data_IF_584871964183
#
_entry.id   IF_584871964183
#
_cell.length_a   1.000
_cell.length_b   1.000
_cell.length_c   1.000
_cell.angle_alpha   90.00
_cell.angle_beta   90.00
_cell.angle_gamma   90.00
#
_symmetry.space_group_name_H-M   'P 1'
#
loop_
_entity.id
_entity.type
_entity.pdbx_description
1 polymer ?
#
# COMPACT_ATOMS: atom_id res chain seq x y z
N UNK A 1 16.43 17.90 18.51
CA UNK A 1 17.35 16.83 19.43
C UNK A 1 16.25 15.70 19.85
N UNK A 2 16.14 14.30 19.46
CA UNK A 2 15.28 13.32 20.42
C UNK A 2 15.65 12.86 21.32
N UNK A 3 15.15 13.31 23.09
CA UNK A 3 15.45 12.97 24.24
C UNK A 3 16.24 11.49 24.17
N UNK A 4 17.28 11.32 24.93
CA UNK A 4 17.72 9.61 24.69
C UNK A 4 16.69 8.60 25.78
N UNK A 5 15.84 9.34 26.29
CA UNK A 5 14.71 8.75 27.02
C UNK A 5 13.79 7.96 26.18
N UNK A 6 13.67 9.10 24.44
CA UNK A 6 12.47 8.61 23.41
C UNK A 6 12.64 7.97 22.57
N UNK A 7 14.36 8.36 22.39
CA UNK A 7 15.04 6.65 21.61
C UNK A 7 15.43 5.71 21.90
N UNK A 8 15.22 5.74 23.68
CA UNK A 8 15.40 4.24 24.17
C UNK A 8 14.04 3.59 24.02
N UNK A 9 13.14 3.79 24.17
CA UNK A 9 11.50 4.15 23.91
C UNK A 9 11.05 3.12 22.59
N UNK A 10 11.74 4.17 21.77
CA UNK A 10 11.93 4.01 20.57
C UNK A 10 12.51 2.33 19.80
N UNK A 11 13.61 2.38 20.07
CA UNK A 11 14.58 1.26 20.36
C UNK A 11 14.05 0.31 20.60
N UNK A 12 13.02 0.21 21.93
CA UNK A 12 12.20 -1.02 22.78
C UNK A 12 11.10 -1.11 22.04
N UNK A 13 10.89 -0.38 21.11
CA UNK A 13 9.49 -1.01 20.77
C UNK A 13 9.76 -1.78 19.25
N UNK A 14 10.51 -0.94 18.16
CA UNK A 14 11.43 -1.40 16.96
C UNK A 14 11.88 -2.24 17.35
N UNK A 15 12.56 -3.35 18.78
CA UNK A 15 12.98 -4.59 18.85
C UNK A 15 11.77 -5.18 19.12
N UNK A 16 10.48 -4.62 19.70
CA UNK A 16 9.60 -5.68 19.67
C UNK A 16 8.77 -5.91 18.52
N UNK A 17 8.99 -4.94 17.44
CA UNK A 17 8.59 -5.23 16.09
C UNK A 17 9.36 -6.13 15.49
N UNK A 18 10.62 -5.73 15.56
CA UNK A 18 11.73 -6.90 14.86
C UNK A 18 11.33 -8.60 14.87
N UNK A 19 11.21 -8.63 16.90
CA UNK A 19 11.23 -10.11 17.38
C UNK A 19 9.66 -10.97 17.25
N UNK A 20 8.60 -9.59 16.72
CA UNK A 20 7.52 -10.38 16.16
C UNK A 20 7.21 -10.53 14.95
N UNK A 21 7.91 -9.96 13.67
CA UNK A 21 8.49 -10.23 12.50
C UNK A 21 9.05 -11.30 12.29
N UNK A 22 9.89 -11.47 13.36
CA UNK A 22 11.21 -12.79 13.33
C UNK A 22 10.13 -14.02 12.67
N UNK A 23 10.88 -14.13 11.43
CA UNK A 23 10.04 -15.38 10.59
C UNK A 23 9.39 -14.39 9.39
N UNK A 24 9.10 -13.27 9.41
CA UNK A 24 8.57 -12.72 8.07
C UNK A 24 9.61 -12.10 7.15
N UNK A 25 9.43 -12.35 6.14
CA UNK A 25 10.25 -12.22 4.92
C UNK A 25 9.56 -10.27 4.54
N UNK A 26 10.62 -9.45 4.83
CA UNK A 26 10.31 -8.46 4.81
C UNK A 26 10.14 -7.69 3.37
N UNK A 27 9.53 -7.34 2.44
CA UNK A 27 10.11 -7.26 1.13
C UNK A 27 9.59 -5.68 0.66
N UNK A 28 10.36 -5.03 -0.15
CA UNK A 28 10.24 -3.58 -0.63
C UNK A 28 9.34 -3.08 -1.03
N UNK A 29 8.92 -2.30 -0.39
CA UNK A 29 7.43 -1.39 -0.49
C UNK A 29 6.90 -0.84 -2.35
N UNK A 30 6.07 -1.52 -2.21
CA UNK A 30 5.58 -1.35 -4.05
C UNK A 30 4.67 -0.18 -3.57
N UNK A 31 3.98 0.82 -5.05
CA UNK A 31 3.12 1.21 -4.42
C UNK A 31 2.12 0.87 -5.24
N UNK A 32 1.02 0.44 -4.76
CA UNK A 32 -0.33 -0.57 -4.73
C UNK A 32 -1.53 0.07 -5.59
N UNK A 33 -1.78 0.90 -6.26
CA UNK A 33 -2.98 1.81 -6.66
C UNK A 33 -4.13 0.90 -7.94
N UNK A 34 -3.10 -0.48 -8.78
CA UNK A 34 -3.74 -1.25 -9.47
C UNK A 34 -3.64 -2.23 -9.46
N UNK A 35 -4.43 -3.53 -9.97
CA UNK A 35 -3.70 -4.50 -10.55
C UNK A 35 -3.71 -4.58 -12.07
N UNK A 36 -3.29 -5.70 -12.65
CA UNK A 36 -3.30 -6.09 -14.52
C UNK A 36 -5.03 -6.20 -14.31
N UNK A 37 -5.24 -6.03 -15.40
CA UNK A 37 -7.10 -6.32 -15.34
C UNK A 37 -7.19 -7.88 -15.49
N UNK A 38 -8.41 -8.59 -14.82
CA UNK A 38 -8.75 -9.93 -14.19
C UNK A 38 -9.46 -10.12 -15.64
N UNK A 39 -8.66 -11.03 -16.55
CA UNK A 39 -9.35 -11.88 -17.94
C UNK A 39 -10.95 -11.85 -17.40
N UNK A 40 -11.85 -12.13 -18.67
CA UNK A 40 -13.42 -12.61 -18.37
C UNK A 40 -13.93 -12.05 -17.40
N UNK A 41 -13.63 -11.28 -16.12
CA UNK A 41 -13.83 -10.54 -15.15
C UNK A 41 -14.18 -9.39 -14.67
N UNK A 42 -14.86 -8.26 -14.38
CA UNK A 42 -14.69 -6.97 -14.18
C UNK A 42 -14.35 -6.91 -12.78
N UNK A 43 -13.74 -6.49 -11.90
CA UNK A 43 -13.42 -6.84 -10.33
C UNK A 43 -12.30 -5.14 -10.06
N UNK A 44 -13.16 -4.61 -8.80
CA UNK A 44 -12.10 -3.64 -8.20
C UNK A 44 -12.31 -3.00 -7.09
N UNK A 45 -11.38 -2.74 -6.33
CA UNK A 45 -11.71 -2.30 -4.97
C UNK A 45 -12.01 -1.23 -4.76
N UNK A 46 -12.90 -0.72 -3.75
CA UNK A 46 -12.66 0.21 -2.77
C UNK A 46 -12.40 0.91 -1.54
N UNK A 47 -11.13 1.66 -1.22
CA UNK A 47 -10.84 1.98 -0.25
C UNK A 47 -11.79 3.23 0.58
N UNK A 48 -11.71 3.31 2.08
CA UNK A 48 -12.22 4.12 3.00
C UNK A 48 -11.94 4.69 3.84
N UNK A 49 -11.22 6.29 3.87
CA UNK A 49 -10.20 6.83 4.51
C UNK A 49 -10.68 7.31 5.88
N UNK A 50 -9.75 7.45 6.53
CA UNK A 50 -10.25 8.35 7.94
C UNK A 50 -11.38 8.15 8.93
N UNK A 51 -11.76 7.17 8.43
CA UNK A 51 -12.33 6.15 9.50
C UNK A 51 -11.61 5.10 10.89
N UNK A 52 -12.85 4.24 11.54
CA UNK A 52 -14.22 4.06 11.75
C UNK A 52 -14.70 5.06 12.02
N UNK A 53 -16.07 6.03 11.94
CA UNK A 53 -16.70 6.64 12.43
C UNK A 53 -18.42 6.49 12.95
N UNK A 54 -18.14 6.39 14.54
CA UNK A 54 -19.92 6.53 14.61
C UNK A 54 -20.68 7.40 14.87
N UNK A 55 -19.99 8.96 13.76
CA UNK A 55 -20.74 9.70 14.01
C UNK A 55 -21.65 10.10 12.96
N UNK A 56 -22.93 10.28 13.62
CA UNK A 56 -24.59 9.89 12.11
C UNK A 56 -23.74 10.80 11.29
N UNK A 57 -24.25 10.23 9.90
CA UNK A 57 -24.22 10.71 8.52
C UNK A 57 -25.10 12.27 8.83
N UNK A 58 -24.12 13.35 7.80
CA UNK A 58 -24.88 14.12 7.58
C UNK A 58 -24.98 14.80 6.71
N UNK A 59 -26.29 15.18 5.40
CA UNK A 59 -27.83 15.26 6.35
C UNK A 59 -28.00 13.44 6.72
N UNK A 60 -28.68 13.51 8.61
CA UNK A 60 -29.48 12.22 8.58
C UNK A 60 -30.06 11.14 7.36
N UNK A 61 -29.45 9.83 7.41
CA UNK A 61 -30.27 8.78 6.25
C UNK A 61 -31.40 8.70 6.80
N UNK A 62 -32.64 8.52 6.43
CA UNK A 62 -33.97 7.28 6.67
C UNK A 62 -33.75 7.76 8.60
N UNK A 63 -33.76 8.05 9.38
CA UNK A 63 -34.13 8.13 10.88
C UNK A 63 -33.61 6.52 11.17
N UNK A 64 -31.75 6.43 10.47
CA UNK A 64 -31.36 5.30 10.86
C UNK A 64 -30.93 5.91 12.07
N UNK A 65 -30.61 4.84 13.20
CA UNK A 65 -29.58 4.99 14.54
C UNK A 65 -28.12 4.65 13.94
N UNK A 66 -27.35 4.43 13.21
CA UNK A 66 -26.15 3.74 12.55
C UNK A 66 -25.43 4.50 12.54
N UNK A 67 -24.08 4.95 13.11
CA UNK A 67 -23.01 5.92 12.67
C UNK A 67 -22.57 5.34 11.31
N UNK A 68 -21.74 6.38 10.89
CA UNK A 68 -20.89 6.67 9.00
C UNK A 68 -20.25 5.35 9.00
N UNK A 69 -19.74 4.83 9.43
CA UNK A 69 -19.04 3.61 8.51
C UNK A 69 -20.42 2.23 8.94
N UNK A 70 -20.67 2.12 10.04
CA UNK A 70 -22.05 1.11 9.70
C UNK A 70 -22.69 1.21 8.81
N UNK A 71 -23.63 2.81 8.22
CA UNK A 71 -23.96 2.69 6.92
C UNK A 71 -23.50 2.35 6.28
N UNK A 72 -22.14 2.73 5.47
CA UNK A 72 -21.56 2.22 4.48
C UNK A 72 -21.74 1.14 4.84
N UNK A 73 -20.91 0.01 5.38
CA UNK A 73 -21.28 -1.13 5.43
C UNK A 73 -22.79 -1.91 5.19
N UNK A 74 -23.67 -0.85 5.65
CA UNK A 74 -24.84 -1.80 5.42
C UNK A 74 -24.69 -1.10 3.87
N UNK A 75 -24.60 -0.57 3.35
CA UNK A 75 -25.08 -0.02 1.98
C UNK A 75 -23.48 -1.45 1.14
N UNK A 76 -22.80 -1.27 1.82
CA UNK A 76 -21.81 -2.07 0.38
C UNK A 76 -22.49 -3.83 0.97
N UNK A 77 -23.11 -4.19 2.07
CA UNK A 77 -23.54 -5.71 1.89
C UNK A 77 -24.97 -5.36 1.11
N UNK A 78 -25.59 -4.71 0.83
CA UNK A 78 -26.92 -4.68 0.34
C UNK A 78 -26.46 -4.56 -1.35
N UNK A 79 -25.41 -4.49 -1.77
CA UNK A 79 -24.87 -4.46 -2.72
C UNK A 79 -23.91 -5.35 -2.98
N UNK A 80 -23.71 -6.63 -2.47
CA UNK A 80 -22.68 -7.87 -2.34
C UNK A 80 -21.33 -7.20 -2.18
N UNK A 81 -20.71 -6.20 -2.29
CA UNK A 81 -19.64 -5.51 -1.96
C UNK A 81 -18.82 -5.31 -1.09
N UNK A 82 -17.25 -5.97 -0.95
CA UNK A 82 -16.47 -5.12 0.07
C UNK A 82 -15.70 -4.21 -0.30
N UNK A 83 -15.43 -3.97 0.93
CA UNK A 83 -14.46 -2.10 1.37
C UNK A 83 -13.22 -2.88 2.11
N UNK A 84 -12.16 -2.09 1.78
CA UNK A 84 -10.95 -1.63 2.71
C UNK A 84 -11.11 -0.82 3.39
N UNK A 85 -11.05 -0.44 4.79
CA UNK A 85 -11.22 0.87 5.76
C UNK A 85 -9.46 0.90 5.70
N UNK A 86 -9.68 2.53 5.77
CA UNK A 86 -8.19 2.50 5.75
C UNK A 86 -7.84 3.51 6.97
N UNK A 87 -8.20 3.17 8.30
CA UNK A 87 -8.30 3.57 9.95
C UNK A 87 -7.16 4.38 10.39
N UNK A 88 -7.79 5.26 11.14
CA UNK A 88 -6.68 5.79 12.28
C UNK A 88 -7.18 5.66 13.56
N UNK A 89 -5.87 5.51 14.16
CA UNK A 89 -5.91 5.20 15.71
C UNK A 89 -7.02 5.68 16.84
N UNK A 90 -6.83 7.17 16.46
CA UNK A 90 -7.97 8.87 17.65
C UNK A 90 -7.76 10.03 16.98
N UNK A 91 -8.75 10.14 17.14
CA UNK A 91 -9.03 11.63 16.63
C UNK A 91 -8.49 12.83 18.09
N UNK A 92 -8.77 11.81 19.07
CA UNK A 92 -8.73 13.50 20.11
C UNK A 92 -7.28 13.86 20.07
N UNK A 93 -6.21 13.74 19.86
CA UNK A 93 -4.90 14.13 19.72
C UNK A 93 -4.28 14.37 18.49
N UNK A 94 -4.99 13.96 17.46
CA UNK A 94 -3.93 14.26 16.23
C UNK A 94 -4.10 15.55 15.67
N UNK A 95 -4.49 16.67 16.46
CA UNK A 95 -4.58 17.92 15.44
C UNK A 95 -3.24 18.69 16.72
N UNK A 96 -2.37 19.34 16.36
CA UNK A 96 -1.26 19.86 17.00
C UNK A 96 -2.03 21.48 17.22
N UNK A 97 -2.86 21.80 16.36
CA UNK A 97 -3.74 23.16 16.98
C UNK A 97 -4.72 22.55 17.62
N UNK A 98 -4.75 22.03 18.82
CA UNK A 98 -5.82 21.92 19.52
C UNK A 98 -7.45 22.64 19.31
N UNK A 99 -7.01 23.51 18.06
CA UNK A 99 -7.82 24.52 17.63
C UNK A 99 -8.24 23.73 16.04
N UNK A 100 -7.94 23.22 16.01
CA UNK A 100 -8.33 22.56 14.43
C UNK A 100 -9.88 22.44 14.55
N UNK A 101 -10.31 23.25 14.48
CA UNK A 101 -11.89 23.83 14.22
C UNK A 101 -11.99 24.48 13.38
N UNK A 102 -13.17 24.00 13.28
CA UNK A 102 -13.83 25.13 12.42
C UNK A 102 -13.35 26.93 12.96
N UNK A 103 -13.26 27.40 11.46
CA UNK A 103 -12.78 28.61 11.84
C UNK A 103 -11.09 28.89 12.06
N UNK A 104 -10.55 28.36 12.50
CA UNK A 104 -8.98 28.18 13.08
C UNK A 104 -7.66 27.85 11.77
N UNK A 105 -7.81 26.82 11.27
CA UNK A 105 -7.18 26.66 10.13
C UNK A 105 -7.70 26.58 8.70
N UNK A 106 -6.93 27.68 8.07
CA UNK A 106 -7.18 28.24 6.51
C UNK A 106 -6.55 26.90 5.41
N UNK A 107 -7.34 26.47 4.77
CA UNK A 107 -7.39 25.19 3.64
C UNK A 107 -7.19 26.16 2.04
N UNK A 108 -5.92 27.01 1.80
CA UNK A 108 -6.09 27.70 0.61
C UNK A 108 -7.65 28.85 0.13
N UNK A 109 -7.45 28.91 1.72
CA UNK A 109 -8.96 30.19 1.98
C UNK A 109 -10.18 29.42 2.52
N UNK A 110 -10.43 28.40 2.48
CA UNK A 110 -11.39 27.72 3.35
C UNK A 110 -10.87 27.62 4.44
N UNK A 111 -12.27 28.24 5.10
CA UNK A 111 -12.30 28.14 6.52
C UNK A 111 -12.37 27.41 7.73
N UNK A 112 -12.31 26.20 7.44
CA UNK A 112 -11.76 25.03 8.59
C UNK A 112 -11.26 24.05 7.89
N UNK A 113 -10.45 22.97 8.44
CA UNK A 113 -10.56 21.82 7.81
C UNK A 113 -11.49 20.67 7.62
N UNK A 114 -10.85 19.50 7.12
CA UNK A 114 -12.14 19.02 6.90
C UNK A 114 -12.49 17.79 8.15
N UNK A 115 -11.55 18.03 9.07
CA UNK A 115 -11.75 17.35 10.59
C UNK A 115 -11.56 18.49 11.69
N UNK A 116 -13.09 18.97 11.57
CA UNK A 116 -13.22 20.51 12.83
C UNK A 116 -12.84 19.82 13.94
N UNK A 117 -13.71 18.95 14.33
CA UNK A 117 -14.42 18.29 15.95
C UNK A 117 -12.96 17.62 16.28
N UNK A 118 -12.21 17.28 15.77
CA UNK A 118 -11.24 16.12 16.31
C UNK A 118 -10.59 16.00 17.59
N UNK A 119 -10.47 17.49 18.18
CA UNK A 119 -9.80 17.57 19.58
C UNK A 119 -11.41 16.75 20.55
N UNK A 120 -12.54 17.00 20.36
CA UNK A 120 -13.21 16.49 21.05
C UNK A 120 -14.02 14.87 20.33
N UNK A 121 -13.81 14.99 19.05
CA UNK A 121 -14.84 13.43 18.53
C UNK A 121 -14.12 12.02 19.17
N UNK A 122 -14.71 11.95 20.10
CA UNK A 122 -15.02 10.44 20.84
C UNK A 122 -15.39 9.38 19.96
N UNK A 123 -16.13 9.57 18.96
CA UNK A 123 -17.08 8.99 18.03
C UNK A 123 -16.06 8.37 16.27
N UNK A 124 -14.68 8.89 16.61
CA UNK A 124 -14.02 7.99 15.36
C UNK A 124 -12.44 7.61 16.12
N UNK A 125 -12.20 6.92 15.16
CA UNK A 125 -10.69 6.29 15.27
C UNK A 125 -10.67 4.71 15.67
N UNK A 126 -10.09 4.10 15.64
CA UNK A 126 -10.19 2.68 16.14
C UNK A 126 -9.74 2.24 17.72
N UNK A 127 -9.43 3.17 18.30
CA UNK A 127 -9.27 3.33 20.07
C UNK A 127 -10.64 3.98 20.39
N UNK A 128 -11.30 4.76 20.11
CA UNK A 128 -12.28 5.14 20.23
C UNK A 128 -13.73 4.25 20.13
N UNK A 129 -13.38 3.49 18.94
CA UNK A 129 -14.50 2.32 17.90
C UNK A 129 -14.22 1.03 17.96
N UNK A 130 -13.44 0.44 19.19
CA UNK A 130 -13.03 -0.30 18.91
C UNK A 130 -13.95 -1.71 18.04
N UNK A 131 -15.05 -1.55 18.78
CA UNK A 131 -16.31 -2.41 17.93
C UNK A 131 -16.57 -2.66 16.70
N UNK A 132 -16.23 -0.94 16.23
CA UNK A 132 -16.57 -0.73 14.90
C UNK A 132 -15.68 -1.98 13.83
N UNK A 133 -14.27 -2.18 14.29
CA UNK A 133 -13.15 -2.57 13.62
C UNK A 133 -13.67 -3.78 13.97
N UNK A 134 -13.84 -4.52 14.77
CA UNK A 134 -14.27 -5.48 15.01
C UNK A 134 -15.42 -5.78 13.52
N UNK A 135 -16.65 -5.36 13.62
CA UNK A 135 -18.04 -5.39 12.94
C UNK A 135 -17.18 -5.21 11.08
N UNK A 136 -16.09 -4.63 11.01
CA UNK A 136 -15.68 -4.46 9.68
C UNK A 136 -15.12 -5.92 9.08
N UNK A 137 -13.92 -5.89 10.13
CA UNK A 137 -13.59 -7.50 9.67
C UNK A 137 -14.86 -8.47 9.61
N UNK A 138 -15.99 -9.12 10.81
CA UNK A 138 -16.96 -9.81 10.99
C UNK A 138 -17.55 -9.77 9.65
N UNK A 139 -17.78 -8.60 9.30
CA UNK A 139 -18.84 -8.18 7.64
C UNK A 139 -18.10 -8.41 6.50
N UNK A 140 -16.39 -9.25 6.60
CA UNK A 140 -15.41 -9.08 5.29
C UNK A 140 -14.40 -8.82 4.90
N UNK A 141 -15.20 -7.13 5.45
CA UNK A 141 -13.73 -6.05 5.07
C UNK A 141 -12.66 -6.07 5.21
N UNK A 142 -11.95 -5.67 4.92
CA UNK A 142 -10.27 -5.26 5.27
C UNK A 142 -9.95 -4.29 5.95
N UNK A 143 -8.69 -3.87 6.85
CA UNK A 143 -8.28 -2.97 7.37
C UNK A 143 -7.01 -2.85 6.64
N UNK A 144 -6.30 -1.42 6.62
CA UNK A 144 -5.25 -0.84 6.54
C UNK A 144 -4.95 0.23 7.26
N UNK A 145 -3.65 1.03 7.22
CA UNK A 145 -3.16 1.50 8.58
C UNK A 145 -3.65 2.93 7.61
N UNK A 146 -4.00 3.92 8.15
CA UNK A 146 -3.85 5.45 7.73
C UNK A 146 -2.92 6.23 8.75
N UNK A 147 -2.50 5.86 9.74
CA UNK A 147 -1.53 6.50 10.84
C UNK A 147 -2.56 6.50 11.58
N UNK A 148 -2.19 6.56 13.43
CA UNK A 148 -2.57 6.55 14.61
C UNK A 148 -3.04 7.88 14.58
N UNK A 149 -2.55 8.81 14.94
CA UNK A 149 -3.06 9.71 14.66
C UNK A 149 -3.19 10.50 13.59
N UNK A 150 -3.32 10.38 12.43
CA UNK A 150 -3.52 10.85 10.86
C UNK A 150 -2.89 12.18 11.04
N UNK A 151 -1.55 12.70 11.52
CA UNK A 151 -0.66 13.49 11.28
C UNK A 151 0.15 13.38 9.85
N UNK A 152 0.66 14.40 9.49
CA UNK A 152 1.13 14.07 7.58
C UNK A 152 2.99 14.05 7.99
N UNK A 153 3.21 13.23 7.31
CA UNK A 153 4.64 13.25 7.47
C UNK A 153 5.26 14.14 7.20
N UNK A 154 5.12 14.78 6.49
CA UNK A 154 5.94 16.22 6.22
C UNK A 154 5.44 17.50 5.58
N UNK A 155 6.17 18.29 5.66
CA UNK A 155 5.72 19.73 5.44
C UNK A 155 4.66 20.13 3.93
N UNK A 156 3.53 20.36 3.45
CA UNK A 156 3.32 20.85 2.34
C UNK A 156 3.60 22.57 1.88
N UNK A 157 3.60 22.89 1.27
CA UNK A 157 4.48 24.25 0.89
C UNK A 157 3.07 25.42 1.26
N UNK A 158 1.86 25.31 1.10
CA UNK A 158 0.85 26.54 1.39
C UNK A 158 -0.31 25.44 2.13
N UNK A 159 -0.76 24.38 1.49
CA UNK A 159 -2.12 24.43 2.00
C UNK A 159 -2.17 23.64 3.55
N UNK A 160 -1.29 22.77 4.31
CA UNK A 160 -1.16 22.49 5.51
C UNK A 160 -0.03 23.19 5.85
N UNK A 161 0.52 24.03 6.02
CA UNK A 161 1.50 24.70 6.52
C UNK A 161 1.67 25.01 8.28
N UNK A 162 0.23 25.21 8.65
CA UNK A 162 0.39 25.31 9.74
C UNK A 162 0.26 24.21 10.53
N UNK A 163 0.24 23.10 10.25
CA UNK A 163 -0.48 21.77 10.92
C UNK A 163 1.27 21.10 11.33
N UNK A 164 1.09 20.65 12.16
CA UNK A 164 2.20 19.42 12.46
C UNK A 164 2.68 18.27 11.66
N UNK A 165 3.49 18.21 11.21
CA UNK A 165 4.13 17.08 10.66
C UNK A 165 5.14 16.81 11.43
N UNK A 166 5.43 15.08 11.40
CA UNK A 166 6.43 14.45 11.54
C UNK A 166 8.30 14.68 11.51
N UNK A 167 9.18 15.01 12.72
CA UNK A 167 10.60 15.41 12.52
C UNK A 167 11.23 14.73 11.66
N UNK A 168 11.05 13.48 11.95
CA UNK A 168 11.40 11.73 11.90
C UNK A 168 10.93 10.81 11.36
N UNK A 169 11.95 9.39 10.56
CA UNK A 169 11.36 8.29 10.30
C UNK A 169 10.83 7.97 12.18
N UNK A 170 11.25 7.84 12.63
CA UNK A 170 10.88 6.96 14.21
C UNK A 170 9.49 7.38 14.90
N UNK A 171 9.36 8.55 14.35
CA UNK A 171 7.86 9.26 14.97
C UNK A 171 7.03 8.70 13.69
N UNK A 172 6.97 8.64 12.87
CA UNK A 172 5.96 7.78 11.61
C UNK A 172 5.69 6.11 12.02
N UNK A 173 6.93 5.86 12.25
CA UNK A 173 6.72 4.34 11.96
C UNK A 173 6.69 4.09 14.21
N UNK A 174 6.86 4.88 14.86
CA UNK A 174 6.25 5.14 15.92
C UNK A 174 4.64 5.32 15.84
N UNK A 175 3.95 6.00 15.49
CA UNK A 175 2.56 5.68 14.88
C UNK A 175 1.80 4.96 14.37
N UNK A 176 2.44 4.66 12.82
CA UNK A 176 2.12 3.25 12.14
C UNK A 176 1.61 2.14 13.65
N UNK A 177 3.10 1.96 14.28
CA UNK A 177 3.30 1.07 14.80
C UNK A 177 1.62 0.85 15.70
N UNK A 178 1.57 2.16 16.64
CA UNK A 178 1.01 2.27 17.48
C UNK A 178 -0.38 1.74 17.10
N UNK A 179 -1.13 2.01 15.99
CA UNK A 179 -2.29 1.54 15.22
C UNK A 179 -1.95 -0.02 15.02
N UNK A 180 -0.73 -0.19 14.56
CA UNK A 180 -1.05 -1.72 14.34
C UNK A 180 -1.05 -2.68 15.22
N UNK A 181 -0.55 -2.75 16.36
CA UNK A 181 -0.43 -2.73 17.81
C UNK A 181 -2.63 -2.89 18.33
N UNK A 182 -2.99 -1.51 18.05
CA UNK A 182 -4.06 -1.43 18.84
C UNK A 182 -5.38 -2.69 17.88
N UNK A 183 -4.90 -2.55 16.67
CA UNK A 183 -5.50 -3.78 16.02
C UNK A 183 -5.60 -4.79 15.98
N UNK A 184 -4.07 -5.45 16.51
CA UNK A 184 -3.18 -6.54 16.98
C UNK A 184 -4.28 -7.08 17.86
N UNK A 185 -4.16 -5.99 19.14
CA UNK A 185 -4.27 -6.76 20.46
C UNK A 185 -6.02 -6.59 20.30
N UNK A 186 -6.87 -6.28 19.60
CA UNK A 186 -8.08 -6.34 19.43
C UNK A 186 -8.95 -6.88 18.46
N UNK A 187 -7.78 -7.98 17.57
CA UNK A 187 -8.59 -8.82 16.52
C UNK A 187 -7.47 -9.72 16.28
N UNK A 188 -6.22 -9.94 16.65
CA UNK A 188 -5.22 -11.03 16.53
C UNK A 188 -4.76 -11.24 14.89
N UNK A 189 -4.89 -9.88 14.16
CA UNK A 189 -4.41 -9.64 12.60
C UNK A 189 -3.35 -8.54 12.57
N UNK A 190 -2.70 -8.99 11.45
CA UNK A 190 -1.50 -8.00 10.84
C UNK A 190 -2.17 -7.40 9.94
N UNK A 191 -2.22 -6.52 9.71
CA UNK A 191 -2.43 -4.99 8.49
C UNK A 191 -1.09 -5.07 7.68
N UNK A 192 -1.51 -5.44 6.72
CA UNK A 192 -0.63 -5.68 5.59
C UNK A 192 -0.58 -4.18 4.30
N UNK A 193 -1.01 -3.23 4.25
CA UNK A 193 -1.22 -1.97 3.52
C UNK A 193 -0.83 -0.84 4.39
N UNK A 194 -0.51 0.43 4.19
CA UNK A 194 -0.44 1.73 5.01
C UNK A 194 -0.50 2.47 3.53
N UNK A 195 -1.82 3.64 3.87
CA UNK A 195 -1.46 5.05 3.18
C UNK A 195 -1.13 6.10 3.97
N UNK A 196 -0.48 6.87 3.74
CA UNK A 196 0.28 8.44 4.33
C UNK A 196 -0.90 9.29 4.31
N UNK A 197 -1.42 10.11 5.12
CA UNK A 197 -2.30 11.48 5.35
C UNK A 197 -1.86 12.35 3.89
N UNK A 198 -3.18 12.61 3.05
CA UNK A 198 -3.26 13.32 2.23
C UNK A 198 -2.02 12.91 1.34
N UNK A 199 -1.63 11.25 1.25
CA UNK A 199 -0.37 11.76 0.44
C UNK A 199 0.82 11.99 0.24
N UNK A 200 1.06 12.41 1.59
CA UNK A 200 1.89 13.24 1.75
C UNK A 200 3.07 12.28 2.21
N UNK A 201 3.76 11.89 1.45
CA UNK A 201 4.70 10.62 1.72
C UNK A 201 6.79 10.72 2.43
N UNK A 202 6.97 12.16 2.02
CA UNK A 202 8.00 12.98 2.24
C UNK A 202 8.41 13.27 3.50
N UNK A 203 9.20 13.07 4.68
CA UNK A 203 9.61 13.13 6.21
C UNK A 203 10.79 14.22 6.08
N UNK A 204 10.68 14.90 7.06
CA UNK A 204 11.78 16.03 7.61
C UNK A 204 13.01 16.01 7.23
N UNK A 205 13.35 14.58 7.97
CA UNK A 205 15.00 14.03 7.73
C UNK A 205 15.44 13.16 6.55
N UNK A 206 14.32 13.61 5.73
CA UNK A 206 15.17 13.19 4.87
C UNK A 206 14.61 11.70 3.76
N UNK A 207 13.79 10.78 4.89
CA UNK A 207 13.69 9.80 4.69
C UNK A 207 12.03 9.93 3.98
N UNK A 208 11.11 9.08 3.23
CA UNK A 208 9.92 8.97 3.08
C UNK A 208 8.81 7.71 3.44
N UNK A 209 7.38 7.84 3.44
CA UNK A 209 6.77 6.87 3.72
C UNK A 209 6.69 5.51 2.96
N UNK A 210 7.82 5.00 2.31
CA UNK A 210 8.43 3.77 1.76
C UNK A 210 9.28 3.13 2.66
N UNK A 211 10.01 4.35 3.46
CA UNK A 211 11.37 3.74 4.56
C UNK A 211 10.48 3.14 5.76
N UNK A 212 9.70 3.90 5.91
CA UNK A 212 8.69 3.56 7.23
C UNK A 212 7.86 2.61 7.19
N UNK A 213 6.99 2.46 6.26
CA UNK A 213 6.74 1.09 5.55
C UNK A 213 7.22 0.07 5.17
N UNK A 214 8.52 -0.36 5.11
CA UNK A 214 9.51 -1.26 4.98
C UNK A 214 10.43 -1.82 6.40
N UNK A 215 10.05 -0.80 7.16
CA UNK A 215 10.43 -1.21 8.36
C UNK A 215 8.96 -1.42 9.09
N UNK A 216 7.94 -1.38 8.92
CA UNK A 216 6.54 -1.88 9.13
C UNK A 216 6.07 -2.97 8.54
N UNK A 217 6.86 -3.50 7.73
CA UNK A 217 6.91 -4.32 6.51
C UNK A 217 5.19 -4.20 5.62
N UNK A 218 4.73 -3.47 5.74
CA UNK A 218 3.53 -2.65 5.28
C UNK A 218 4.17 -2.60 3.00
N UNK A 219 3.02 -2.50 2.22
CA UNK A 219 2.73 -2.06 1.05
C UNK A 219 1.80 -0.62 0.93
N UNK A 220 2.48 0.09 -0.04
CA UNK A 220 2.05 1.43 0.17
C UNK A 220 0.81 1.48 -0.64
N UNK A 221 -0.39 1.81 -0.03
CA UNK A 221 -2.03 1.70 -0.79
C UNK A 221 -1.85 2.98 -1.33
N UNK A 222 -2.46 2.84 -2.53
CA UNK A 222 -2.72 3.88 -3.35
C UNK A 222 -4.21 3.82 -3.67
N UNK A 223 -4.68 4.85 -4.67
CA UNK A 223 -5.76 4.32 -5.53
C UNK A 223 -5.46 5.27 -6.69
N UNK A 224 -5.74 4.44 -8.07
CA UNK A 224 -5.71 5.03 -9.57
C UNK A 224 -7.17 6.21 -9.84
N UNK A 225 -8.67 5.92 -8.79
CA UNK A 225 -9.92 5.94 -9.52
C UNK A 225 -10.19 7.00 -7.77
N UNK A 226 -10.21 8.37 -8.26
CA UNK A 226 -10.79 8.86 -7.52
C UNK A 226 -12.04 9.36 -7.25
N UNK A 227 -12.67 8.36 -6.26
CA UNK A 227 -14.20 8.50 -5.68
C UNK A 227 -15.24 9.79 -5.13
N UNK A 228 -13.95 10.64 -4.91
CA UNK A 228 -14.68 12.27 -4.28
C UNK A 228 -14.79 11.60 -3.07
N UNK A 229 -15.73 12.59 -2.30
CA UNK A 229 -15.81 13.27 -0.90
C UNK A 229 -14.91 13.75 -0.41
N UNK A 230 -14.02 14.25 -0.48
CA UNK A 230 -13.36 15.44 -0.19
C UNK A 230 -13.52 16.38 -0.71
N UNK A 231 -13.47 16.68 -1.61
CA UNK A 231 -13.13 18.03 -2.57
C UNK A 231 -14.05 19.59 -1.34
N UNK A 232 -13.90 21.14 -2.07
CA UNK A 232 -14.83 21.67 -1.18
C UNK A 232 -15.98 21.21 -2.23
N UNK A 233 -17.17 21.47 -1.09
CA UNK A 233 -18.42 21.35 -1.35
C UNK A 233 -18.84 22.61 -2.45
N UNK A 234 -19.90 22.31 -3.01
CA UNK A 234 -20.90 23.19 -4.23
C UNK A 234 -21.44 24.39 -3.40
N UNK A 235 -21.69 23.66 -2.29
CA UNK A 235 -22.91 24.36 -1.04
C UNK A 235 -24.14 23.61 -1.17
N UNK A 236 -24.71 22.97 -2.39
CA UNK A 236 -25.54 22.08 -2.24
C UNK A 236 -25.32 20.39 -2.24
N UNK A 237 -26.20 19.89 -1.33
CA UNK A 237 -25.88 18.24 -0.77
C UNK A 237 -26.00 17.42 -2.29
N UNK A 238 -27.18 17.46 -2.82
CA UNK A 238 -26.96 16.85 -4.23
C UNK A 238 -26.38 17.11 -5.03
N UNK A 239 -25.75 18.50 -5.59
CA UNK A 239 -24.54 18.79 -6.05
C UNK A 239 -23.06 17.86 -5.66
N UNK A 240 -23.21 17.82 -4.90
CA UNK A 240 -21.41 17.11 -4.15
C UNK A 240 -21.98 15.37 -4.20
N UNK A 241 -23.13 14.87 -4.10
CA UNK A 241 -23.61 13.50 -4.23
C UNK A 241 -22.89 13.18 -5.93
N UNK A 242 -23.57 14.28 -6.79
CA UNK A 242 -23.29 13.92 -8.32
C UNK A 242 -22.36 13.99 -8.79
N UNK A 243 -21.54 14.81 -7.69
CA UNK A 243 -19.65 15.43 -8.31
C UNK A 243 -19.22 13.65 -7.87
N UNK A 244 -19.16 13.11 -6.85
CA UNK A 244 -18.66 12.11 -6.82
C UNK A 244 -19.38 10.46 -7.39
N UNK A 245 -20.38 10.93 -8.22
CA UNK A 245 -20.80 9.88 -9.35
C UNK A 245 -20.68 9.76 -10.54
N UNK A 246 -20.87 10.76 -11.11
CA UNK A 246 -21.03 11.42 -12.58
C UNK A 246 -19.15 10.85 -12.78
N UNK A 247 -18.11 11.41 -12.76
CA UNK A 247 -17.19 10.67 -12.87
C UNK A 247 -16.91 9.05 -13.21
N UNK A 248 -16.95 8.22 -12.44
CA UNK A 248 -17.56 6.89 -12.32
C UNK A 248 -18.13 6.65 -13.74
N UNK A 249 -19.56 7.28 -13.98
CA UNK A 249 -20.26 6.89 -14.43
C UNK A 249 -19.93 7.55 -16.12
N UNK A 250 -19.25 8.47 -16.37
CA UNK A 250 -18.80 9.11 -17.62
C UNK A 250 -17.20 7.47 -17.49
N UNK A 251 -16.13 7.35 -17.01
CA UNK A 251 -15.54 6.22 -16.97
C UNK A 251 -15.88 4.58 -17.87
N UNK A 252 -17.20 4.43 -17.23
CA UNK A 252 -17.75 3.16 -17.46
C UNK A 252 -18.62 3.44 -18.57
N UNK A 253 -18.83 4.86 -19.21
CA UNK A 253 -19.81 5.10 -20.44
C UNK A 253 -18.82 4.77 -21.59
N UNK A 254 -17.41 5.72 -21.13
CA UNK A 254 -16.17 5.51 -22.19
C UNK A 254 -15.83 4.18 -22.36
N UNK A 255 -15.77 3.58 -21.77
CA UNK A 255 -15.05 2.30 -21.43
C UNK A 255 -15.09 0.99 -20.39
N UNK A 256 -16.20 0.61 -20.41
CA UNK A 256 -17.01 -0.35 -19.73
C UNK A 256 -15.83 -1.12 -18.93
N UNK A 257 -14.55 -1.59 -19.40
CA UNK A 257 -13.38 -2.03 -18.64
C UNK A 257 -12.60 -1.08 -18.04
N UNK A 258 -13.12 0.03 -17.70
CA UNK A 258 -12.37 1.61 -17.48
C UNK A 258 -11.51 0.99 -15.87
N UNK A 259 -12.12 0.33 -14.85
CA UNK A 259 -12.32 0.36 -13.77
C UNK A 259 -11.78 -1.47 -13.29
N UNK A 260 -11.94 -2.26 -14.35
CA UNK A 260 -11.36 -3.33 -14.23
C UNK A 260 -9.33 -3.39 -13.47
N UNK A 261 -9.33 -4.00 -12.61
CA UNK A 261 -7.73 -4.35 -11.57
C UNK A 261 -7.93 -2.41 -10.89
N UNK A 262 -8.65 -1.76 -10.79
CA UNK A 262 -8.19 -0.74 -10.34
C UNK A 262 -9.10 -0.49 -8.85
N UNK A 263 -7.95 0.76 -7.99
CA UNK A 263 -8.44 1.09 -6.64
C UNK A 263 -9.21 2.07 -6.60
N UNK A 264 -10.47 2.25 -6.49
CA UNK A 264 -11.26 3.15 -5.96
C UNK A 264 -11.14 4.03 -4.54
N UNK A 265 -10.69 5.42 -4.64
CA UNK A 265 -10.95 6.54 -2.96
C UNK A 265 -12.23 6.56 -2.54
N UNK A 266 -12.68 6.45 -1.41
CA UNK A 266 -13.68 7.24 -0.78
C UNK A 266 -13.13 7.35 0.44
N UNK A 267 -13.93 7.90 1.19
CA UNK A 267 -13.94 8.57 2.59
C UNK A 267 -14.56 8.07 3.41
N UNK A 268 -14.17 7.81 4.61
CA UNK A 268 -15.17 7.18 6.32
C UNK A 268 -15.31 8.23 6.76
N UNK A 269 -15.70 9.57 6.15
CA UNK A 269 -15.31 11.06 6.75
C UNK A 269 -16.38 12.19 5.80
N UNK A 270 -16.43 13.26 6.81
CA UNK A 270 -17.57 14.16 6.47
C UNK A 270 -16.42 15.13 5.10
N UNK A 271 -17.20 15.47 4.31
CA UNK A 271 -16.61 16.77 2.97
C UNK A 271 -16.39 17.91 4.13
N UNK A 272 -15.68 19.08 3.49
CA UNK A 272 -15.37 20.49 4.01
C UNK A 272 -16.62 21.32 4.42
N UNK A 273 -17.86 20.82 4.03
CA UNK A 273 -19.25 21.27 4.59
C UNK A 273 -19.44 20.65 5.59
N UNK A 274 -18.62 19.72 6.64
CA UNK A 274 -19.69 18.79 7.58
C UNK A 274 -20.52 17.46 7.18
N UNK A 275 -20.46 17.37 5.73
CA UNK A 275 -21.64 16.71 5.30
C UNK A 275 -21.08 15.17 5.03
N UNK A 276 -21.48 14.02 4.98
CA UNK A 276 -21.54 12.77 4.37
C UNK A 276 -21.71 12.28 3.21
N UNK A 277 -21.85 13.42 1.54
CA UNK A 277 -22.55 12.89 0.28
C UNK A 277 -21.84 11.39 0.24
N UNK A 278 -21.03 11.03 0.64
CA UNK A 278 -20.83 9.28 0.11
C UNK A 278 -22.07 8.83 0.92
N UNK A 279 -22.91 8.86 1.29
CA UNK A 279 -24.03 8.05 1.86
C UNK A 279 -25.17 7.47 1.14
N UNK A 280 -25.09 8.75 0.15
CA UNK A 280 -26.38 8.74 -0.85
C UNK A 280 -25.00 8.91 -2.65
N UNK A 281 -24.26 8.72 -2.85
CA UNK A 281 -23.22 8.37 -3.92
C UNK A 281 -22.91 7.06 -3.65
N UNK A 282 -22.38 6.58 -2.55
CA UNK A 282 -22.08 4.89 -2.66
C UNK A 282 -22.94 3.70 -2.92
N UNK A 283 -24.63 3.98 -2.81
CA UNK A 283 -24.70 2.91 -3.61
C UNK A 283 -25.72 3.35 -5.10
N UNK A 284 -25.56 5.09 -5.29
CA UNK A 284 -25.37 4.83 -6.55
C UNK A 284 -23.83 4.24 -7.67
N UNK A 285 -23.44 4.80 -7.14
CA UNK A 285 -21.67 4.27 -7.79
C UNK A 285 -21.23 2.61 -7.60
N UNK A 286 -22.08 2.11 -6.54
CA UNK A 286 -22.24 0.52 -6.53
C UNK A 286 -23.18 -0.23 -7.55
N UNK A 287 -24.30 0.57 -7.84
CA UNK A 287 -25.26 0.38 -9.05
C UNK A 287 -25.21 0.66 -10.23
N UNK A 288 -24.04 1.43 -10.53
CA UNK A 288 -22.94 1.44 -12.15
C UNK A 288 -22.14 0.84 -11.82
N UNK A 289 -21.65 -0.08 -11.21
CA UNK A 289 -20.26 -1.03 -11.03
C UNK A 289 -21.19 -2.13 -11.47
N UNK A 290 -22.60 -2.41 -10.53
CA UNK A 290 -23.39 -4.19 -10.98
C UNK A 290 -24.12 -3.56 -12.38
N UNK A 291 -24.43 -2.53 -12.57
CA UNK A 291 -24.63 -2.86 -13.95
C UNK A 291 -24.12 -3.17 -15.45
N UNK A 292 -22.45 -2.68 -15.32
CA UNK A 292 -21.44 -3.18 -15.85
C UNK A 292 -20.85 -4.11 -15.65
N UNK A 293 -21.34 -5.20 -14.28
CA UNK A 293 -20.82 -6.66 -14.19
C UNK A 293 -19.62 -6.73 -13.54
N UNK A 294 -19.24 -5.23 -12.46
CA UNK A 294 -18.58 -4.99 -11.77
C UNK A 294 -18.65 -6.19 -10.54
N UNK A 295 -17.38 -7.11 -9.86
CA UNK A 295 -17.87 -7.32 -8.51
C UNK A 295 -16.38 -6.57 -7.75
N UNK A 296 -16.85 -6.17 -6.35
CA UNK A 296 -16.52 -5.19 -5.63
C UNK A 296 -15.62 -5.77 -4.57
N UNK A 297 -14.44 -6.08 -4.68
CA UNK A 297 -14.04 -6.73 -3.49
C UNK A 297 -12.98 -6.22 -2.48
N UNK A 298 -12.64 -6.81 -1.79
CA UNK A 298 -11.09 -6.03 -0.78
C UNK A 298 -9.94 -6.28 -1.77
N UNK A 299 -8.87 -4.95 -0.92
CA UNK A 299 -7.51 -4.53 -2.05
C UNK A 299 -6.95 -6.03 -1.85
N UNK A 300 -6.67 -6.87 -0.55
CA UNK A 300 -5.90 -7.80 -0.32
C UNK A 300 -6.66 -9.10 -1.44
N UNK A 301 -7.49 -8.90 -1.68
CA UNK A 301 -8.55 -10.26 -2.80
C UNK A 301 -8.08 -9.47 -4.10
N UNK A 302 -7.88 -8.08 -4.47
CA UNK A 302 -7.51 -7.61 -5.59
C UNK A 302 -6.30 -8.16 -5.98
N UNK A 303 -4.99 -7.69 -4.83
CA UNK A 303 -4.15 -7.81 -5.28
C UNK A 303 -3.36 -9.44 -5.34
N UNK A 304 -4.45 -10.71 -4.80
CA UNK A 304 -4.04 -12.07 -4.63
C UNK A 304 -4.35 -12.53 -6.40
N UNK A 305 -5.16 -11.57 -6.96
CA UNK A 305 -5.37 -12.17 -8.88
C UNK A 305 -4.14 -12.02 -9.26
N UNK A 306 -3.90 -9.99 -9.35
CA UNK A 306 -2.39 -10.19 -9.50
C UNK A 306 -1.63 -9.35 -9.07
N UNK A 307 -0.06 -9.69 -8.91
CA UNK A 307 0.51 -8.93 -7.82
C UNK A 307 1.31 -7.56 -8.73
N UNK A 308 0.88 -7.45 -9.56
CA UNK A 308 1.64 -6.54 -10.65
C UNK A 308 0.66 -5.42 -11.39
N UNK A 309 0.84 -4.28 -12.17
CA UNK A 309 0.03 -3.75 -12.48
C UNK A 309 -0.22 -4.08 -14.15
N UNK A 310 1.31 -4.75 -14.75
CA UNK A 310 1.36 -4.46 -16.35
C UNK A 310 1.42 -6.17 -16.53
N UNK A 311 1.29 -6.82 -15.75
CA UNK A 311 1.66 -8.44 -15.79
C UNK A 311 0.78 -9.31 -14.79
N UNK A 312 -0.12 -10.06 -15.96
CA UNK A 312 -1.38 -10.73 -15.21
C UNK A 312 -1.83 -11.77 -15.78
N UNK A 313 -3.00 -12.55 -15.28
CA UNK A 313 -3.27 -13.48 -15.57
C UNK A 313 -3.88 -13.78 -17.55
N UNK A 314 -3.76 -14.89 -17.97
CA UNK A 314 -3.26 -15.00 -19.72
C UNK A 314 -2.27 -14.55 -20.08
N UNK A 315 -1.01 -14.13 -19.73
CA UNK A 315 0.14 -13.38 -20.12
C UNK A 315 0.81 -15.29 -20.14
N UNK A 316 1.91 -14.95 -20.74
CA UNK A 316 2.70 -15.94 -20.81
C UNK A 316 4.14 -15.60 -19.51
N UNK A 317 3.99 -17.34 -18.65
CA UNK A 317 4.86 -17.23 -17.69
C UNK A 317 4.48 -16.40 -16.87
N UNK A 318 2.90 -16.32 -16.72
CA UNK A 318 2.80 -15.37 -15.20
C UNK A 318 2.42 -16.13 -14.16
N UNK A 319 1.98 -17.58 -14.34
CA UNK A 319 2.15 -18.22 -13.30
C UNK A 319 3.69 -18.72 -12.50
N UNK A 320 4.28 -18.46 -13.20
CA UNK A 320 5.34 -18.94 -12.37
C UNK A 320 6.36 -17.67 -12.01
N UNK A 321 5.50 -16.33 -12.34
CA UNK A 321 5.78 -15.37 -11.65
C UNK A 321 5.27 -15.31 -10.28
N UNK A 322 3.88 -15.18 -10.33
CA UNK A 322 2.75 -15.56 -8.94
C UNK A 322 3.96 -16.68 -8.29
N UNK A 323 4.22 -17.56 -8.62
CA UNK A 323 5.10 -18.66 -8.05
C UNK A 323 6.25 -18.07 -6.95
N UNK A 324 6.95 -17.94 -7.44
CA UNK A 324 7.84 -16.93 -7.21
C UNK A 324 7.85 -15.64 -6.74
N UNK A 325 6.66 -14.89 -6.54
CA UNK A 325 6.44 -13.68 -5.94
C UNK A 325 6.18 -14.24 -4.43
N UNK A 326 5.47 -15.50 -4.53
CA UNK A 326 4.63 -16.08 -3.40
C UNK A 326 5.93 -16.66 -2.46
N UNK A 327 6.79 -17.34 -3.29
CA UNK A 327 8.00 -17.59 -2.54
C UNK A 327 9.12 -16.75 -1.87
N UNK A 328 9.08 -15.97 -2.55
CA UNK A 328 9.56 -13.86 -1.79
C UNK A 328 10.98 -13.89 -2.63
N UNK A 329 10.86 -14.24 -4.03
CA UNK A 329 11.97 -14.06 -4.85
C UNK A 329 12.03 -12.88 -5.86
N UNK A 330 10.81 -12.72 -6.54
CA UNK A 330 10.65 -11.67 -7.20
C UNK A 330 9.78 -10.35 -6.75
N UNK A 331 10.01 -9.03 -7.29
CA UNK A 331 9.90 -8.04 -6.86
C UNK A 331 9.22 -6.76 -7.49
N UNK A 332 9.59 -6.83 -8.64
CA UNK A 332 9.03 -5.43 -9.95
C UNK A 332 9.81 -4.64 -9.55
N UNK A 333 8.79 -3.40 -9.76
CA UNK A 333 9.44 -2.43 -9.69
C UNK A 333 8.95 -1.38 -8.59
N UNK A 334 9.56 -0.35 -8.50
CA UNK A 334 8.27 0.57 -7.08
C UNK A 334 6.91 0.98 -7.55
N UNK A 335 6.97 1.70 -8.82
CA UNK A 335 5.22 2.21 -9.53
C UNK A 335 4.14 0.31 -9.94
N UNK A 336 4.50 -0.65 -8.70
CA UNK A 336 4.11 -1.91 -9.36
C UNK A 336 4.21 -2.52 -10.68
N UNK A 337 4.82 -2.25 -11.49
CA UNK A 337 5.48 -2.97 -12.85
C UNK A 337 5.91 -4.16 -12.98
N UNK A 338 6.00 -5.15 -13.52
CA UNK A 338 6.75 -6.36 -13.88
C UNK A 338 7.83 -6.02 -14.88
N UNK A 339 7.26 -5.17 -15.87
CA UNK A 339 7.65 -5.26 -17.27
C UNK A 339 8.15 -6.33 -18.43
N UNK A 340 7.10 -7.21 -18.47
CA UNK A 340 7.68 -8.61 -18.99
C UNK A 340 8.60 -8.94 -20.15
N UNK A 341 8.37 -7.91 -20.81
CA UNK A 341 8.91 -7.54 -22.42
C UNK A 341 10.05 -6.98 -22.01
N UNK A 342 10.30 -6.69 -21.33
CA UNK A 342 11.69 -5.71 -20.81
C UNK A 342 13.21 -6.86 -20.94
N UNK A 343 13.88 -6.59 -22.31
CA UNK A 343 14.76 -7.02 -22.34
C UNK A 343 16.22 -6.98 -20.45
N UNK A 344 16.27 -8.25 -20.30
CA UNK A 344 16.68 -8.59 -18.99
C UNK A 344 18.08 -8.49 -18.78
N UNK A 345 18.48 -7.51 -17.80
CA UNK A 345 20.04 -7.36 -17.30
C UNK A 345 20.47 -8.34 -16.43
N UNK A 346 21.97 -8.79 -16.41
CA UNK A 346 22.22 -9.64 -15.34
C UNK A 346 22.25 -9.17 -13.99
N UNK A 347 22.41 -7.75 -13.76
CA UNK A 347 21.82 -7.16 -12.76
C UNK A 347 19.86 -7.65 -12.24
N UNK A 348 19.12 -7.61 -13.06
CA UNK A 348 17.91 -7.95 -12.94
C UNK A 348 17.67 -9.37 -12.42
N UNK A 349 18.62 -10.38 -13.52
CA UNK A 349 18.51 -11.56 -13.28
C UNK A 349 18.86 -12.26 -11.86
N UNK A 350 20.11 -11.73 -11.60
CA UNK A 350 20.58 -11.45 -9.86
C UNK A 350 19.46 -11.41 -9.02
N UNK A 351 19.12 -10.13 -8.68
CA UNK A 351 18.19 -9.87 -8.20
C UNK A 351 16.79 -10.26 -7.76
N UNK A 352 16.43 -10.94 -9.09
CA UNK A 352 15.37 -11.97 -9.60
C UNK A 352 16.04 -13.55 -8.40
N UNK A 353 16.57 -13.56 -8.43
CA UNK A 353 17.19 -15.01 -8.05
C UNK A 353 18.20 -14.50 -6.62
N UNK A 354 17.70 -13.53 -5.96
CA UNK A 354 17.63 -13.30 -4.75
C UNK A 354 16.74 -13.20 -3.46
N UNK A 355 16.13 -14.06 -2.82
CA UNK A 355 15.59 -13.61 -2.02
C UNK A 355 15.08 -12.10 -1.04
N UNK A 356 13.83 -12.09 -1.16
CA UNK A 356 13.48 -10.73 -0.14
C UNK A 356 13.77 -10.51 1.33
N UNK A 357 13.96 -11.48 2.07
CA UNK A 357 15.22 -10.99 3.08
C UNK A 357 15.98 -10.20 2.91
N UNK A 358 16.92 -10.41 2.36
CA UNK A 358 17.95 -9.47 1.56
C UNK A 358 17.68 -7.98 2.43
N UNK A 359 16.48 -7.51 1.69
CA UNK A 359 15.76 -6.32 2.52
C UNK A 359 16.04 -6.12 4.02
N UNK A 360 16.13 -7.27 4.68
CA UNK A 360 16.18 -7.10 6.38
C UNK A 360 17.20 -6.10 6.74
N UNK A 361 18.45 -6.21 6.05
CA UNK A 361 19.74 -5.99 6.70
C UNK A 361 19.82 -4.78 6.42
N UNK A 362 18.67 -4.15 5.22
CA UNK A 362 18.92 -2.32 5.20
C UNK A 362 17.93 -2.17 6.20
N UNK A 363 16.69 -2.44 6.40
CA UNK A 363 16.16 -2.36 7.28
C UNK A 363 16.79 -2.19 8.72
N UNK A 364 17.48 -3.03 9.07
CA UNK A 364 18.66 -3.38 10.48
C UNK A 364 19.32 -1.59 10.58
N UNK A 365 19.99 -1.60 9.53
CA UNK A 365 20.64 -0.27 9.05
C UNK A 365 20.08 0.52 9.52
N UNK A 366 18.86 1.52 9.17
CA UNK A 366 17.89 2.45 9.56
C UNK A 366 17.97 2.38 10.74
N UNK A 367 17.34 1.22 11.18
CA UNK A 367 17.41 1.16 13.09
C UNK A 367 18.35 1.32 13.92
N UNK A 368 19.66 1.35 13.55
CA UNK A 368 20.95 0.94 14.03
C UNK A 368 21.30 2.81 13.85
N UNK A 369 20.38 3.93 13.17
CA UNK A 369 20.50 5.41 13.07
C UNK A 369 22.13 5.04 11.88
N UNK A 370 22.33 4.09 11.22
CA UNK A 370 23.33 4.79 10.69
C UNK A 370 23.12 5.53 9.31
N UNK A 371 23.00 6.87 9.62
CA UNK A 371 22.99 7.73 8.73
C UNK A 371 24.22 8.19 7.57
N UNK A 372 25.62 7.54 8.28
CA UNK A 372 26.67 7.49 7.25
C UNK A 372 26.80 6.61 5.92
N UNK A 373 25.89 5.60 6.16
CA UNK A 373 26.17 5.07 5.06
C UNK A 373 25.64 5.61 4.08
N UNK A 374 26.08 5.38 2.69
CA UNK A 374 24.98 5.66 1.99
C UNK A 374 24.17 5.16 1.34
N UNK A 375 23.65 4.14 2.24
CA UNK A 375 22.31 3.66 2.19
C UNK A 375 21.61 4.41 0.85
N UNK A 376 21.46 4.12 0.16
CA UNK A 376 20.99 4.47 -1.14
C UNK A 376 19.12 4.82 -0.34
N UNK A 377 18.91 6.40 -0.19
CA UNK A 377 17.86 7.54 0.37
C UNK A 377 16.50 7.13 -1.03
N UNK A 378 16.09 5.55 -0.77
CA UNK A 378 15.28 4.52 -1.68
C UNK A 378 15.12 3.64 -0.44
N UNK A 379 13.91 3.73 -0.48
CA UNK A 379 13.68 2.19 0.00
C UNK A 379 13.04 1.28 -0.54
N UNK A 380 13.11 1.51 -2.14
CA UNK A 380 12.69 0.73 -2.98
C UNK A 380 14.33 0.10 -3.99
N UNK A 381 14.35 -1.34 -3.05
CA UNK A 381 15.81 -1.36 -3.95
C UNK A 381 16.99 -1.17 -3.25
N UNK A 382 17.46 -2.14 -2.96
CA UNK A 382 19.00 -2.22 -2.58
C UNK A 382 19.84 -2.30 -3.73
N UNK A 383 20.96 -1.52 -3.77
CA UNK A 383 22.09 -1.08 -4.77
C UNK A 383 22.33 -2.25 -5.10
N UNK A 384 21.88 -2.66 -6.37
CA UNK A 384 22.86 -3.98 -6.84
C UNK A 384 23.65 -4.45 -6.97
N UNK A 385 25.13 -3.79 -6.38
CA UNK A 385 25.84 -3.88 -5.65
C UNK A 385 25.68 -4.83 -4.29
N UNK A 386 24.82 -5.26 -3.84
CA UNK A 386 24.22 -5.89 -2.61
C UNK A 386 24.01 -7.36 -2.55
N UNK A 387 22.98 -7.00 -3.93
CA UNK A 387 22.47 -8.29 -4.50
C UNK A 387 23.74 -9.51 -5.46
N UNK A 388 24.72 -8.48 -6.07
CA UNK A 388 25.95 -9.19 -6.31
C UNK A 388 26.37 -9.59 -5.40
N UNK A 389 26.76 -8.76 -4.04
CA UNK A 389 27.71 -9.78 -2.70
C UNK A 389 27.21 -10.79 -2.45
N UNK A 390 26.07 -10.73 -2.57
CA UNK A 390 24.86 -11.79 -1.39
C UNK A 390 25.17 -12.94 -2.88
N UNK A 391 25.09 -13.23 -3.70
CA UNK A 391 24.80 -14.10 -4.96
C UNK A 391 26.08 -14.46 -4.50
N UNK A 392 27.63 -13.41 -4.43
CA UNK A 392 28.62 -14.36 -4.39
C UNK A 392 28.78 -15.04 -3.59
N UNK A 393 28.41 -14.57 -2.14
CA UNK A 393 28.42 -15.28 -1.07
C UNK A 393 27.59 -16.42 -0.75
N UNK A 394 26.86 -16.81 -1.64
CA UNK A 394 26.02 -18.11 -2.12
C UNK A 394 26.36 -18.86 -2.85
N UNK A 395 27.37 -18.39 -3.59
CA UNK A 395 28.07 -19.55 -4.77
C UNK A 395 27.44 -19.17 -6.14
N UNK A 396 25.88 -18.40 -6.26
CA UNK A 396 25.02 -18.18 -7.49
C UNK A 396 26.29 -17.94 -8.76
N UNK A 397 27.04 -17.41 -8.47
CA UNK A 397 28.04 -16.69 -9.89
C UNK A 397 28.97 -18.07 -10.05
N UNK A 398 29.23 -18.28 -9.67
CA UNK A 398 30.33 -19.93 -9.76
C UNK A 398 31.84 -18.97 -9.94
N UNK A 399 31.97 -18.96 -11.04
CA UNK A 399 32.88 -19.00 -11.69
C UNK A 399 33.07 -17.93 -12.56
N UNK A 400 32.11 -17.29 -12.40
CA UNK A 400 31.62 -15.57 -13.62
C UNK A 400 32.72 -14.84 -12.82
N UNK A 401 33.34 -14.21 -14.10
CA UNK A 401 34.08 -13.01 -13.05
C UNK A 401 33.51 -11.91 -12.72
N UNK A 402 33.97 -10.44 -13.53
CA UNK A 402 33.58 -9.40 -12.95
C UNK A 402 31.84 -9.11 -13.98
N UNK A 403 30.99 -9.18 -12.96
CA UNK A 403 29.67 -8.82 -13.50
C UNK A 403 29.30 -7.38 -14.02
N UNK A 404 29.04 -7.24 -15.45
CA UNK A 404 28.55 -6.05 -15.39
C UNK A 404 26.91 -5.95 -15.26
N UNK A 405 26.43 -5.36 -14.59
CA UNK A 405 24.65 -5.33 -14.18
C UNK A 405 24.07 -4.56 -15.34
N UNK A 406 24.30 -4.15 -16.45
CA UNK A 406 24.00 -3.69 -17.81
C UNK A 406 24.07 -4.56 -18.68
N UNK A 407 24.61 -5.79 -18.44
CA UNK A 407 24.67 -6.70 -19.61
C UNK A 407 23.49 -7.15 -19.68
N UNK A 408 23.15 -7.63 -21.51
CA UNK A 408 21.67 -8.30 -21.43
C UNK A 408 21.83 -9.59 -21.50
N UNK A 409 21.01 -10.38 -20.89
CA UNK A 409 21.86 -11.98 -20.22
C UNK A 409 21.62 -13.12 -21.77
N UNK A 410 22.20 -13.40 -22.14
CA UNK A 410 22.29 -14.29 -23.43
C UNK A 410 21.86 -15.71 -22.79
N UNK A 411 21.94 -16.98 -23.49
CA UNK A 411 21.57 -17.82 -23.35
C UNK A 411 22.70 -18.35 -23.20
N UNK A 412 24.48 -18.43 -22.91
CA UNK A 412 25.53 -19.13 -21.78
C UNK A 412 25.32 -18.28 -20.87
N UNK A 413 25.15 -16.65 -20.52
CA UNK A 413 25.04 -16.09 -19.52
C UNK A 413 24.21 -17.31 -18.47
N UNK A 414 22.75 -17.33 -19.14
CA UNK A 414 22.02 -18.01 -18.54
C UNK A 414 22.49 -19.73 -18.34
N UNK A 415 22.86 -20.69 -18.56
CA UNK A 415 23.38 -21.76 -18.69
C UNK A 415 24.11 -21.67 -17.36
N UNK A 416 25.18 -20.87 -17.28
CA UNK A 416 26.15 -20.44 -16.49
C UNK A 416 25.62 -20.41 -14.99
N UNK A 417 25.16 -19.20 -15.45
CA UNK A 417 24.34 -18.58 -13.98
C UNK A 417 23.27 -20.03 -13.38
N UNK A 418 22.60 -20.99 -13.92
CA UNK A 418 21.42 -22.19 -13.43
C UNK A 418 22.25 -22.83 -13.09
N UNK A 419 23.57 -23.41 -13.92
CA UNK A 419 24.67 -23.90 -13.34
C UNK A 419 25.00 -24.13 -12.23
N UNK A 420 25.37 -22.63 -11.85
CA UNK A 420 25.96 -22.11 -10.14
C UNK A 420 25.16 -22.64 -9.45
N UNK A 421 24.04 -21.97 -9.82
CA UNK A 421 23.02 -21.89 -8.44
C UNK A 421 22.50 -23.62 -8.57
N UNK A 422 22.21 -24.70 -9.44
CA UNK A 422 22.19 -25.93 -9.13
C UNK A 422 22.96 -26.83 -8.47
N UNK A 423 24.32 -26.21 -8.52
CA UNK A 423 25.45 -27.24 -7.90
C UNK A 423 25.35 -26.65 -6.38
N UNK A 424 25.09 -25.23 -6.12
CA UNK A 424 24.58 -25.04 -4.71
C UNK A 424 23.30 -25.65 -4.33
N UNK A 425 22.48 -25.69 -5.18
CA UNK A 425 21.34 -26.24 -4.30
C UNK A 425 20.77 -27.90 -4.54
N UNK A 426 22.04 -28.45 -4.83
CA UNK A 426 22.46 -30.21 -5.05
C UNK A 426 22.12 -30.45 -6.24
N UNK A 427 22.47 -30.10 -7.15
CA UNK A 427 22.10 -30.66 -8.64
C UNK A 427 20.97 -30.65 -9.22
N UNK A 428 20.01 -29.81 -8.99
CA UNK A 428 18.89 -29.56 -9.28
C UNK A 428 18.72 -29.61 -10.78
N UNK A 429 17.99 -30.37 -11.85
CA UNK A 429 17.85 -30.02 -12.75
C UNK A 429 16.86 -29.56 -13.03
N UNK A 430 17.26 -28.42 -14.12
CA UNK A 430 16.47 -27.19 -14.62
C UNK A 430 16.93 -27.47 -16.11
N UNK A 431 15.58 -27.30 -16.96
CA UNK A 431 15.64 -27.18 -17.84
C UNK A 431 15.70 -25.71 -18.31
N UNK A 432 16.59 -24.49 -19.12
CA UNK A 432 17.04 -24.02 -19.45
C UNK A 432 16.10 -23.82 -21.20
N UNK A 433 15.38 -22.60 -21.30
CA UNK A 433 14.54 -22.44 -22.45
C UNK A 433 15.36 -21.30 -23.32
N UNK A 434 15.18 -21.98 -24.33
CA UNK A 434 15.61 -20.64 -25.31
C UNK A 434 15.43 -19.71 -25.51
N UNK A 435 15.67 -17.96 -25.43
CA UNK A 435 14.62 -17.03 -25.52
C UNK A 435 14.27 -17.25 -26.91
N UNK A 436 13.34 -15.98 -27.34
CA UNK A 436 12.52 -15.83 -28.50
C UNK A 436 13.42 -14.75 -29.30
N UNK A 437 14.82 -14.23 -28.78
CA UNK A 437 15.62 -13.39 -29.41
C UNK A 437 16.91 -13.90 -28.95
N UNK A 438 17.81 -12.97 -29.23
CA UNK A 438 19.28 -13.01 -28.67
C UNK A 438 19.82 -12.90 -27.69
N UNK A 439 18.78 -11.83 -26.62
CA UNK A 439 18.49 -12.20 -25.35
C UNK A 439 17.62 -12.38 -24.70
N UNK A 440 17.68 -12.80 -23.13
CA UNK A 440 15.93 -12.83 -22.26
C UNK A 440 15.28 -11.95 -21.96
N UNK A 441 14.08 -11.43 -21.98
CA UNK A 441 13.17 -10.97 -21.59
C UNK A 441 13.15 -11.61 -20.11
N UNK A 442 12.38 -10.65 -18.91
CA UNK A 442 12.16 -10.72 -18.16
C UNK A 442 11.15 -11.60 -17.40
N UNK A 443 10.18 -11.91 -18.16
CA UNK A 443 8.99 -13.06 -18.74
C UNK A 443 9.60 -14.31 -18.51
N UNK A 444 10.76 -14.43 -19.62
CA UNK A 444 11.26 -15.75 -20.15
C UNK A 444 12.31 -16.30 -19.00
N UNK A 445 12.61 -15.50 -18.25
CA UNK A 445 13.49 -16.30 -17.25
C UNK A 445 13.09 -16.38 -16.13
N UNK A 446 11.37 -16.34 -15.99
CA UNK A 446 10.43 -16.77 -14.89
C UNK A 446 10.03 -18.56 -14.21
N UNK A 447 10.10 -19.01 -15.92
CA UNK A 447 9.73 -20.60 -15.38
C UNK A 447 10.95 -21.33 -15.31
N UNK A 448 12.15 -20.51 -15.71
CA UNK A 448 13.64 -21.56 -15.30
C UNK A 448 13.66 -20.89 -13.61
N UNK A 449 13.96 -19.57 -13.28
CA UNK A 449 13.43 -19.36 -12.04
C UNK A 449 12.94 -20.14 -10.75
N UNK A 450 12.09 -20.57 -11.63
CA UNK A 450 10.80 -20.97 -10.91
C UNK A 450 11.16 -22.45 -10.51
N UNK A 451 12.07 -23.16 -11.70
CA UNK A 451 12.33 -24.66 -11.17
C UNK A 451 13.52 -24.46 -10.60
N UNK A 452 14.50 -23.49 -10.41
CA UNK A 452 15.52 -23.44 -9.80
C UNK A 452 15.55 -23.21 -8.58
N UNK A 453 14.14 -22.29 -8.14
CA UNK A 453 14.53 -21.27 -6.56
C UNK A 453 13.06 -21.78 -5.63
N UNK A 454 12.02 -22.12 -6.19
CA UNK A 454 10.61 -23.00 -5.57
C UNK A 454 10.67 -24.62 -5.81
#
# INVERSE_FOLDING_TARGET
MIGYKTLRKINKRLKAVKKEKAGRQLSPVRRIERVYPVKNRRICAMTFDDGPSAAMPSPQVNNSDLGLTETLMRILKAHNAKGTFDIIGTTAENYPDKRGKLHTASWGGMKHDHYPDFEMDHLAGAVNQPQLIQKIMQSGHALTNHGYHHILYGPINYVYRQRETYHNIYEVVEDLYTLHQTVKNALAIDMKFARPPHYIDRIKDGFDAYDAYALMGYQYLAASFDGGGWQPTTGHYDEDVEAMVRPLEKALLENPEALNGQIIFQKDGCNMSLQTPIVDALPKQLALLAKYGYEVVTVDELVNLSPFEDFGEGMLYFEAARALDRAGFIIGYKNNTFQPNRLLTMGELITMATPKTIYTAKCEAILKGDRKGKASKKAFGIHIDHHIHYARQEGYLGRMGTIDPEAKVTLEMMIDFVSAISKVKGNIEVTVLEPTGETYTRAEALPILEQLLV
#
